data_IF_345000353866
#
_entry.id   IF_345000353866
#
_cell.length_a   1.000
_cell.length_b   1.000
_cell.length_c   1.000
_cell.angle_alpha   90.00
_cell.angle_beta   90.00
_cell.angle_gamma   90.00
#
_symmetry.space_group_name_H-M   'P 1'
#
loop_
_entity.id
_entity.type
_entity.pdbx_description
1 polymer ?
#
# COMPACT_ATOMS: atom_id res chain seq x y z
N UNK A 1 -4.09 31.23 10.14
CA UNK A 1 -4.34 29.55 10.67
C UNK A 1 -4.25 29.20 9.12
N UNK A 2 -3.04 27.98 9.98
CA UNK A 2 -2.66 26.97 8.94
C UNK A 2 -3.62 26.31 8.90
N UNK A 3 -4.68 25.58 7.85
CA UNK A 3 -5.53 25.15 7.41
C UNK A 3 -4.52 23.95 6.87
N UNK A 4 -5.19 22.74 7.75
CA UNK A 4 -4.23 21.42 7.81
C UNK A 4 -4.89 21.06 6.86
N UNK A 5 -4.31 21.30 5.38
CA UNK A 5 -4.04 20.38 4.32
C UNK A 5 -3.25 19.09 4.72
N UNK A 6 -4.01 18.17 4.89
CA UNK A 6 -4.04 16.79 5.40
C UNK A 6 -4.43 15.86 4.42
N UNK A 7 -5.93 16.35 4.24
CA UNK A 7 -6.60 15.61 3.30
C UNK A 7 -6.22 15.14 1.31
N UNK A 8 -5.38 15.96 0.99
CA UNK A 8 -5.10 15.45 -0.31
C UNK A 8 -3.89 14.64 -0.48
N UNK A 9 -2.42 14.91 0.89
CA UNK A 9 -1.59 14.02 1.09
C UNK A 9 -1.32 12.79 1.37
N UNK A 10 -2.56 12.19 2.33
CA UNK A 10 -2.74 10.98 2.51
C UNK A 10 -3.29 9.96 1.97
N UNK A 11 -4.52 10.51 1.07
CA UNK A 11 -5.00 9.67 0.21
C UNK A 11 -4.11 9.10 -1.07
N UNK A 12 -3.33 10.61 -2.13
CA UNK A 12 -2.41 10.51 -2.50
C UNK A 12 -1.53 9.22 -2.17
N UNK A 13 -0.64 9.30 -1.01
CA UNK A 13 0.22 8.84 -0.40
C UNK A 13 -0.60 7.17 -0.29
N UNK A 14 -1.83 7.08 -0.20
CA UNK A 14 -2.93 5.88 0.25
C UNK A 14 -2.60 5.06 -1.59
N UNK A 15 -2.95 5.72 -2.51
CA UNK A 15 -2.56 5.30 -3.70
C UNK A 15 -1.38 5.15 -4.12
N UNK A 16 -0.22 5.34 -3.93
CA UNK A 16 0.63 5.35 -4.24
C UNK A 16 1.35 3.83 -3.53
N UNK A 17 0.86 3.74 -2.11
CA UNK A 17 1.35 2.42 -1.83
C UNK A 17 0.24 1.52 -2.13
N UNK A 18 -0.85 1.73 -3.22
CA UNK A 18 -1.68 0.29 -3.31
C UNK A 18 -0.97 0.26 -5.01
N UNK A 19 -0.31 1.10 -5.17
CA UNK A 19 0.14 0.69 -6.61
C UNK A 19 1.25 -0.10 -6.56
N UNK A 20 2.33 0.23 -5.32
CA UNK A 20 3.29 -0.27 -5.05
C UNK A 20 3.03 -1.62 -4.71
N UNK A 21 2.21 -1.77 -3.85
CA UNK A 21 1.32 -3.24 -3.73
C UNK A 21 1.07 -4.47 -5.19
N UNK A 22 0.65 -3.47 -5.81
CA UNK A 22 0.14 -3.81 -7.57
C UNK A 22 1.75 -4.86 -8.21
N UNK A 23 2.77 -3.42 -7.90
CA UNK A 23 3.50 -3.95 -8.92
C UNK A 23 4.44 -5.18 -8.09
N UNK A 24 4.66 -5.42 -6.58
CA UNK A 24 4.84 -6.50 -6.07
C UNK A 24 4.07 -7.79 -6.64
N UNK A 25 2.88 -7.88 -6.36
CA UNK A 25 1.98 -8.92 -7.08
C UNK A 25 2.26 -9.23 -8.36
N UNK A 26 2.77 -8.29 -9.35
CA UNK A 26 2.89 -8.70 -10.74
C UNK A 26 4.07 -9.08 -10.87
N UNK A 27 5.15 -8.85 -9.87
CA UNK A 27 6.31 -9.35 -10.37
C UNK A 27 6.36 -11.06 -9.85
N UNK A 28 6.10 -11.37 -8.80
CA UNK A 28 5.95 -12.65 -8.26
C UNK A 28 4.95 -13.33 -10.18
N UNK A 29 4.24 -13.25 -10.35
CA UNK A 29 3.43 -13.36 -11.87
C UNK A 29 4.95 -13.76 -12.85
N UNK A 30 6.02 -12.93 -12.76
CA UNK A 30 6.56 -13.35 -13.94
C UNK A 30 7.85 -14.21 -13.78
N UNK A 31 8.06 -14.07 -12.69
CA UNK A 31 9.07 -15.01 -12.00
C UNK A 31 8.40 -16.55 -11.95
N UNK A 32 7.62 -16.75 -11.88
CA UNK A 32 7.03 -18.24 -11.97
C UNK A 32 6.49 -18.33 -13.91
N UNK A 33 6.68 -17.03 -14.34
CA UNK A 33 6.70 -17.64 -16.06
C UNK A 33 8.00 -17.83 -16.46
N UNK A 34 9.15 -17.09 -16.29
CA UNK A 34 10.07 -17.41 -16.51
C UNK A 34 11.27 -18.80 -15.81
N UNK A 35 9.93 -19.37 -15.48
CA UNK A 35 11.13 -20.67 -14.42
C UNK A 35 11.79 -21.87 -15.38
N UNK A 36 10.92 -22.14 -16.62
CA UNK A 36 11.79 -22.86 -17.57
C UNK A 36 12.38 -22.12 -18.63
N UNK A 37 12.66 -21.40 -18.53
CA UNK A 37 13.80 -20.74 -19.31
C UNK A 37 15.04 -21.10 -19.26
N UNK A 38 15.74 -21.26 -18.39
CA UNK A 38 16.98 -21.50 -17.45
C UNK A 38 17.86 -22.96 -18.12
N UNK A 39 18.44 -23.25 -19.68
CA UNK A 39 18.49 -24.32 -19.75
C UNK A 39 19.93 -24.73 -19.38
N UNK A 40 20.59 -24.59 -18.74
CA UNK A 40 21.73 -24.88 -17.59
C UNK A 40 21.26 -25.18 -15.97
N UNK A 41 21.52 -25.95 -15.52
CA UNK A 41 21.46 -26.39 -14.49
C UNK A 41 22.09 -26.16 -12.89
N UNK A 42 22.91 -25.32 -13.05
CA UNK A 42 23.38 -24.51 -11.67
C UNK A 42 22.77 -23.27 -12.19
N UNK A 43 22.82 -22.60 -13.10
CA UNK A 43 21.38 -21.41 -12.89
C UNK A 43 20.00 -21.78 -12.90
N UNK A 44 19.73 -22.77 -13.68
CA UNK A 44 18.11 -23.23 -13.17
C UNK A 44 18.13 -23.07 -11.72
N UNK A 45 19.65 -23.93 -10.91
CA UNK A 45 19.38 -23.89 -9.23
C UNK A 45 19.74 -22.68 -8.42
N UNK A 46 20.23 -21.76 -8.88
CA UNK A 46 20.11 -20.61 -8.91
C UNK A 46 19.36 -19.25 -9.01
N UNK A 47 18.61 -19.68 -9.88
CA UNK A 47 17.63 -19.02 -10.73
C UNK A 47 16.28 -19.32 -9.36
N UNK A 48 16.19 -20.84 -9.29
CA UNK A 48 14.86 -21.73 -8.07
C UNK A 48 15.30 -20.97 -6.51
N UNK A 49 16.63 -20.62 -6.27
CA UNK A 49 16.98 -20.53 -4.62
C UNK A 49 16.64 -18.84 -4.74
N UNK A 50 16.99 -18.17 -5.71
CA UNK A 50 16.42 -16.73 -5.62
C UNK A 50 15.24 -16.35 -5.37
N UNK A 51 14.28 -17.29 -6.89
CA UNK A 51 13.15 -16.43 -6.69
C UNK A 51 12.24 -17.09 -5.22
N UNK A 52 12.58 -18.28 -4.82
CA UNK A 52 12.49 -18.74 -3.40
C UNK A 52 12.64 -18.24 -2.30
N UNK A 53 13.85 -17.34 -2.08
CA UNK A 53 14.34 -16.17 -0.84
C UNK A 53 13.16 -14.91 -1.40
N UNK A 54 13.48 -14.38 -2.55
CA UNK A 54 12.76 -13.43 -2.66
C UNK A 54 10.84 -13.62 -2.89
N UNK A 55 10.47 -14.68 -3.07
CA UNK A 55 9.53 -14.93 -2.57
C UNK A 55 9.03 -14.41 -1.33
N UNK A 56 9.71 -15.01 -0.35
CA UNK A 56 9.49 -14.99 1.34
C UNK A 56 9.68 -13.00 1.63
N UNK A 57 10.68 -12.86 1.15
CA UNK A 57 11.05 -11.08 1.39
C UNK A 57 9.94 -10.04 0.85
N UNK A 58 9.31 -10.88 -0.34
CA UNK A 58 8.31 -9.70 -1.16
C UNK A 58 6.95 -10.06 -0.32
N UNK A 59 6.52 -11.20 0.19
CA UNK A 59 5.45 -11.49 0.86
C UNK A 59 5.54 -10.61 2.49
N UNK A 60 6.66 -10.33 3.02
CA UNK A 60 6.93 -9.64 4.05
C UNK A 60 6.66 -8.14 4.16
N UNK A 61 7.53 -8.11 2.36
CA UNK A 61 7.08 -6.53 2.55
C UNK A 61 5.96 -5.90 1.84
N UNK A 62 5.23 -6.79 1.28
CA UNK A 62 3.76 -6.86 0.53
C UNK A 62 2.91 -6.59 2.22
N UNK A 63 2.47 -7.34 3.16
CA UNK A 63 2.29 -7.34 4.39
C UNK A 63 2.85 -6.28 5.21
N UNK A 64 3.47 -6.05 5.25
CA UNK A 64 3.74 -4.77 5.84
C UNK A 64 2.77 -3.47 5.02
N UNK A 65 3.29 -3.23 3.70
CA UNK A 65 2.67 -2.30 2.73
C UNK A 65 1.01 -2.29 3.13
N UNK A 66 0.54 -3.19 3.11
CA UNK A 66 -0.85 -4.04 3.39
C UNK A 66 -1.39 -3.20 4.79
N UNK A 67 -0.64 -3.62 5.79
CA UNK A 67 -0.55 -2.77 6.91
C UNK A 67 -0.49 -1.11 6.88
N UNK A 68 0.45 -0.82 6.52
CA UNK A 68 0.73 0.41 6.47
C UNK A 68 -0.21 1.28 5.93
N UNK A 69 -0.84 0.72 4.17
CA UNK A 69 -1.99 1.62 3.71
C UNK A 69 -3.42 1.35 4.99
N UNK A 70 -3.36 0.34 5.34
CA UNK A 70 -4.50 0.04 6.23
C UNK A 70 -4.68 1.52 7.02
N UNK A 71 -3.55 1.55 7.47
CA UNK A 71 -3.66 2.92 8.95
C UNK A 71 -3.42 3.84 8.20
N UNK A 72 -3.24 4.05 6.94
CA UNK A 72 -3.60 5.30 6.26
C UNK A 72 -4.74 5.58 5.91
N UNK A 73 -6.06 4.67 5.82
CA UNK A 73 -7.22 4.67 4.87
C UNK A 73 -7.78 4.82 6.30
N UNK A 74 -7.82 4.40 7.44
CA UNK A 74 -8.07 4.41 8.70
C UNK A 74 -7.91 6.37 8.88
N UNK A 75 -6.94 6.83 8.98
CA UNK A 75 -6.62 8.45 9.28
C UNK A 75 -6.80 9.05 8.69
N UNK A 76 -7.23 8.70 7.45
CA UNK A 76 -7.74 9.90 6.51
C UNK A 76 -9.63 9.77 6.73
N UNK A 77 -10.14 8.42 7.22
CA UNK A 77 -11.15 8.10 7.65
C UNK A 77 -11.57 8.95 8.91
N UNK A 78 -10.67 8.92 9.89
CA UNK A 78 -10.49 9.47 11.17
C UNK A 78 -10.65 10.89 11.14
N UNK A 79 -10.13 11.34 10.36
CA UNK A 79 -9.87 13.12 9.67
C UNK A 79 -11.44 13.38 9.45
N UNK A 80 -11.60 12.86 8.43
CA UNK A 80 -13.00 12.80 7.33
C UNK A 80 -14.33 13.40 8.40
N UNK A 81 -14.22 11.81 9.20
CA UNK A 81 -15.36 11.89 10.65
C UNK A 81 -14.99 13.08 11.68
N UNK A 82 -13.80 13.31 11.85
CA UNK A 82 -13.82 14.67 13.09
C UNK A 82 -14.24 16.33 12.07
N UNK A 83 -13.47 16.34 10.79
CA UNK A 83 -14.01 17.89 10.46
C UNK A 83 -15.47 17.49 10.05
N UNK A 84 -16.02 16.62 10.02
CA UNK A 84 -18.02 16.72 9.69
C UNK A 84 -18.13 17.02 11.06
N UNK A 85 -17.91 16.45 11.84
CA UNK A 85 -18.27 16.40 13.28
C UNK A 85 -18.17 18.30 13.85
N UNK A 86 -17.12 18.48 13.71
CA UNK A 86 -16.44 19.91 13.57
C UNK A 86 -17.63 20.88 13.02
N UNK A 87 -17.80 20.67 11.47
CA UNK A 87 -18.73 21.19 10.94
C UNK A 87 -20.27 21.66 11.31
N UNK A 88 -20.71 20.46 12.00
CA UNK A 88 -21.63 19.45 12.53
C UNK A 88 -22.39 20.60 13.80
N UNK A 89 -21.28 20.77 14.33
CA UNK A 89 -21.12 21.45 15.41
C UNK A 89 -21.16 23.03 15.82
N UNK A 90 -20.73 23.89 14.23
CA UNK A 90 -20.57 24.93 14.21
C UNK A 90 -21.73 25.32 13.72
N UNK A 91 -22.72 24.83 12.18
CA UNK A 91 -23.66 25.01 12.05
C UNK A 91 -24.76 24.89 13.13
N UNK A 92 -24.81 24.42 14.01
CA UNK A 92 -26.09 24.15 14.95
C UNK A 92 -25.74 25.19 16.29
N UNK A 93 -24.69 25.80 16.61
CA UNK A 93 -24.59 27.23 17.33
C UNK A 93 -25.06 28.26 16.74
N UNK A 94 -24.28 28.46 15.15
CA UNK A 94 -25.68 29.58 14.44
C UNK A 94 -26.53 29.41 14.28
N UNK A 95 -27.31 28.19 14.49
CA UNK A 95 -29.18 28.40 14.59
C UNK A 95 -29.66 28.72 16.13
N UNK A 96 -28.79 29.36 17.03
CA UNK A 96 -29.34 29.97 18.51
C UNK A 96 -29.36 31.46 18.32
#
# INVERSE_FOLDING_TARGET
MADLIVDASLDDTNRDLKAILDEYNNAQKNAKEDQGVWGQSDVASAMNAFANNWYVHRDAIQSRLSKLSDRVDKACSAWNDADKQLADSLQVDNSQ
#
